data_IF_950055238299
#
_entry.id   IF_950055238299
#
_cell.length_a   1.000
_cell.length_b   1.000
_cell.length_c   1.000
_cell.angle_alpha   90.00
_cell.angle_beta   90.00
_cell.angle_gamma   90.00
#
_symmetry.space_group_name_H-M   'P 1'
#
loop_
_entity.id
_entity.type
_entity.pdbx_description
1 polymer ?
#
# COMPACT_ATOMS: atom_id res chain seq x y z
N UNK A 1 2.35 6.74 16.21
CA UNK A 1 1.16 7.62 15.85
C UNK A 1 0.13 7.34 15.05
N UNK A 2 -0.27 6.31 14.06
CA UNK A 2 -1.12 6.04 13.20
C UNK A 2 -2.63 5.82 14.57
N UNK A 3 -2.10 4.70 14.83
CA UNK A 3 -3.39 4.12 16.34
C UNK A 3 -4.29 5.55 17.41
N UNK A 4 -3.10 6.27 17.40
CA UNK A 4 -3.42 7.35 18.45
C UNK A 4 -4.45 8.14 17.72
N UNK A 5 -3.90 9.07 16.30
CA UNK A 5 -4.94 9.47 15.35
C UNK A 5 -6.09 8.41 15.06
N UNK A 6 -6.81 7.05 14.75
CA UNK A 6 -7.67 6.95 14.46
C UNK A 6 -8.54 6.75 15.49
N UNK A 7 -7.82 6.47 16.68
CA UNK A 7 -8.66 6.76 17.94
C UNK A 7 -9.52 8.02 18.39
N UNK A 8 -8.48 9.10 17.97
CA UNK A 8 -9.23 10.93 17.90
C UNK A 8 -10.42 11.05 16.61
N UNK A 9 -10.84 10.20 15.60
CA UNK A 9 -11.54 10.19 14.62
C UNK A 9 -12.36 9.18 14.84
N UNK A 10 -13.63 9.01 15.65
CA UNK A 10 -14.79 8.25 15.51
C UNK A 10 -15.42 7.73 14.51
N UNK A 11 -15.66 8.67 14.05
CA UNK A 11 -16.68 8.82 12.82
C UNK A 11 -16.17 8.56 11.46
N UNK A 12 -14.56 8.39 11.56
CA UNK A 12 -13.87 8.12 10.05
C UNK A 12 -14.39 7.19 9.31
N UNK A 13 -14.49 7.23 8.03
CA UNK A 13 -15.24 6.60 6.89
C UNK A 13 -14.32 5.73 5.28
N UNK A 14 -13.34 6.97 5.60
CA UNK A 14 -12.40 7.05 4.45
C UNK A 14 -11.00 7.45 5.00
N UNK A 15 -10.23 6.61 4.50
CA UNK A 15 -8.71 6.63 5.12
C UNK A 15 -8.15 6.88 3.71
N UNK A 16 -7.07 8.21 3.50
CA UNK A 16 -6.44 8.19 1.99
C UNK A 16 -5.15 8.17 2.89
N UNK A 17 -4.07 7.33 2.14
CA UNK A 17 -2.59 7.49 2.64
C UNK A 17 -2.11 7.69 1.44
N UNK A 18 -1.40 8.99 1.10
CA UNK A 18 -0.52 9.14 0.20
C UNK A 18 1.08 9.00 0.72
N UNK A 19 2.07 8.31 -0.03
CA UNK A 19 3.16 8.09 0.38
C UNK A 19 4.19 8.94 -0.51
N UNK A 20 5.04 9.03 0.06
CA UNK A 20 6.29 10.08 -0.61
C UNK A 20 7.04 9.35 -1.54
N UNK A 21 7.19 10.06 -2.51
CA UNK A 21 8.02 9.38 -3.66
C UNK A 21 9.42 10.09 -3.72
N UNK A 22 9.43 10.70 -3.01
CA UNK A 22 11.37 11.51 -3.18
C UNK A 22 10.93 12.54 -3.61
N UNK A 23 12.40 13.16 -3.93
CA UNK A 23 12.48 14.76 -4.83
C UNK A 23 12.63 14.53 -5.94
N UNK A 24 10.78 15.06 -6.83
CA UNK A 24 10.63 15.23 -7.66
C UNK A 24 11.25 14.77 -9.43
N UNK A 25 10.13 14.45 -9.98
CA UNK A 25 9.49 14.07 -10.73
C UNK A 25 10.71 14.22 -12.93
N UNK A 26 11.53 15.31 -12.50
CA UNK A 26 12.82 15.80 -13.65
C UNK A 26 13.55 14.25 -13.62
N UNK A 27 14.24 13.79 -12.78
CA UNK A 27 14.99 12.96 -12.86
C UNK A 27 14.34 11.47 -13.37
N UNK A 28 13.41 11.62 -13.13
CA UNK A 28 11.98 9.81 -13.72
C UNK A 28 11.51 9.99 -14.66
N UNK A 29 11.77 11.12 -15.41
CA UNK A 29 11.39 11.19 -17.12
C UNK A 29 12.17 10.55 -17.92
N UNK A 30 13.96 10.80 -17.51
CA UNK A 30 14.67 10.63 -17.93
C UNK A 30 14.89 8.76 -18.19
N UNK A 31 14.57 8.02 -16.76
CA UNK A 31 14.49 6.80 -17.05
C UNK A 31 13.52 5.99 -17.07
N UNK A 32 12.44 6.71 -18.00
CA UNK A 32 11.07 5.73 -18.29
C UNK A 32 11.37 4.94 -19.77
N UNK A 33 12.66 5.86 -20.57
CA UNK A 33 12.98 4.81 -21.66
C UNK A 33 13.85 3.48 -21.25
N UNK A 34 14.34 3.11 -19.94
CA UNK A 34 15.23 2.11 -19.67
C UNK A 34 14.30 1.20 -18.29
N UNK A 35 13.20 0.67 -18.88
CA UNK A 35 12.48 -0.44 -17.84
C UNK A 35 12.83 -2.06 -18.64
N UNK A 36 13.34 -2.03 -20.08
CA UNK A 36 13.07 -3.63 -20.66
C UNK A 36 14.24 -4.66 -20.44
N UNK A 37 15.52 -4.04 -19.73
CA UNK A 37 16.09 -4.98 -19.89
C UNK A 37 17.09 -4.65 -18.09
N UNK A 38 16.41 -4.59 -17.46
CA UNK A 38 16.59 -4.53 -15.76
C UNK A 38 16.66 -5.73 -15.32
N UNK A 39 17.24 -6.27 -14.87
CA UNK A 39 17.39 -7.75 -14.26
C UNK A 39 16.73 -7.73 -12.55
N UNK A 40 16.71 -8.67 -12.01
CA UNK A 40 16.00 -8.89 -10.32
C UNK A 40 17.30 -8.62 -9.31
N UNK A 41 16.93 -7.32 -9.17
CA UNK A 41 18.42 -6.85 -8.16
C UNK A 41 18.25 -5.19 -8.25
N UNK A 42 18.78 -4.78 -9.19
CA UNK A 42 18.93 -3.77 -10.45
C UNK A 42 17.58 -2.20 -10.14
N UNK A 43 17.04 -2.58 -8.96
CA UNK A 43 15.88 -1.77 -9.09
C UNK A 43 16.72 -0.48 -8.28
N UNK A 44 16.52 0.67 -9.13
CA UNK A 44 16.98 1.96 -9.29
C UNK A 44 16.41 3.27 -10.22
N UNK A 45 15.16 3.86 -9.61
CA UNK A 45 15.06 5.28 -10.28
C UNK A 45 13.27 4.96 -9.82
N UNK A 46 12.26 4.59 -9.29
CA UNK A 46 11.30 4.98 -9.39
C UNK A 46 10.62 4.51 -7.88
N UNK A 47 10.92 3.34 -7.61
CA UNK A 47 10.40 2.59 -5.93
C UNK A 47 11.87 2.97 -5.52
N UNK A 48 11.57 3.66 -4.32
CA UNK A 48 12.97 4.03 -3.19
C UNK A 48 12.50 2.75 -2.52
N UNK A 49 12.21 2.04 -2.31
CA UNK A 49 12.21 1.28 -1.10
C UNK A 49 12.11 -0.03 -2.05
N UNK A 50 13.03 -0.77 -1.28
CA UNK A 50 13.29 -2.39 -1.62
C UNK A 50 12.17 -2.91 -0.96
N UNK A 51 11.82 -4.00 -2.26
CA UNK A 51 10.97 -4.79 -2.27
C UNK A 51 11.36 -6.15 -1.52
N UNK A 52 10.68 -7.15 -0.83
CA UNK A 52 11.78 -8.14 -0.25
C UNK A 52 10.31 -9.48 -0.30
N UNK A 53 10.17 -10.20 -1.18
CA UNK A 53 9.23 -11.23 -0.80
C UNK A 53 9.42 -11.94 0.43
N UNK A 54 10.47 -12.71 0.52
CA UNK A 54 11.55 -13.11 2.11
C UNK A 54 10.97 -12.21 3.12
N UNK A 55 10.53 -10.97 3.46
CA UNK A 55 10.84 -10.25 4.10
C UNK A 55 9.77 -10.68 5.04
N UNK A 56 9.43 -11.52 6.56
CA UNK A 56 8.35 -11.65 7.35
C UNK A 56 8.36 -10.27 8.05
N UNK A 57 6.73 -10.30 7.80
CA UNK A 57 6.08 -8.81 7.70
C UNK A 57 5.47 -9.27 9.68
N UNK A 58 6.13 -8.30 10.44
CA UNK A 58 5.58 -8.43 11.79
C UNK A 58 4.17 -8.84 12.07
N UNK A 59 3.39 -9.70 13.16
CA UNK A 59 2.70 -10.35 13.06
C UNK A 59 1.62 -8.98 13.30
N UNK A 60 0.11 -9.17 12.95
CA UNK A 60 -0.46 -7.80 12.68
C UNK A 60 -1.25 -8.06 13.93
N UNK A 61 -1.16 -7.21 15.18
CA UNK A 61 -1.79 -6.83 16.38
C UNK A 61 -3.50 -7.00 15.82
N UNK A 62 -4.51 -7.53 16.14
CA UNK A 62 -5.57 -7.32 16.30
C UNK A 62 -5.96 -6.18 17.34
N UNK A 63 -6.96 -4.87 16.86
CA UNK A 63 -6.94 -4.12 17.74
C UNK A 63 -8.30 -3.28 17.86
N UNK A 64 -8.89 -3.24 18.25
CA UNK A 64 -10.75 -2.47 19.19
C UNK A 64 -10.04 -1.16 18.50
N UNK A 65 -9.81 -0.22 17.31
CA UNK A 65 -10.10 1.13 17.21
C UNK A 65 -11.28 1.12 16.37
N UNK A 66 -12.35 1.65 17.27
CA UNK A 66 -13.69 1.74 16.35
C UNK A 66 -14.09 2.59 15.27
N UNK A 67 -13.76 3.11 15.01
CA UNK A 67 -13.80 3.74 13.66
C UNK A 67 -12.89 2.48 12.41
N UNK A 68 -11.80 2.38 12.78
CA UNK A 68 -10.85 1.20 12.08
C UNK A 68 -12.00 0.32 11.42
N UNK A 69 -12.60 -0.77 12.78
CA UNK A 69 -13.30 -1.79 12.95
C UNK A 69 -15.21 -1.64 12.49
N UNK A 70 -15.44 -0.54 12.71
CA UNK A 70 -16.80 -0.26 12.37
C UNK A 70 -17.35 0.55 11.09
N UNK A 71 -16.95 1.42 10.62
CA UNK A 71 -16.58 3.00 9.77
C UNK A 71 -15.78 2.70 9.00
N UNK A 72 -15.05 2.68 8.77
CA UNK A 72 -13.61 2.49 7.65
C UNK A 72 -14.04 1.52 6.55
N UNK A 73 -15.16 2.29 5.65
CA UNK A 73 -15.70 1.77 4.21
C UNK A 73 -14.23 1.80 3.09
N UNK A 74 -13.80 2.85 3.02
CA UNK A 74 -12.87 2.66 2.05
C UNK A 74 -11.13 3.54 2.14
N UNK A 75 -10.21 3.08 1.84
CA UNK A 75 -8.97 3.36 2.12
C UNK A 75 -8.48 3.23 0.53
N UNK A 76 -7.78 4.13 0.54
CA UNK A 76 -7.04 4.52 -0.48
C UNK A 76 -5.52 4.57 -0.50
N UNK A 77 -4.81 4.04 -0.77
CA UNK A 77 -3.36 3.83 -0.86
C UNK A 77 -2.90 4.51 -2.39
N UNK A 78 -2.50 5.74 -2.06
CA UNK A 78 -1.40 6.83 -3.33
C UNK A 78 -0.33 6.73 -3.47
N UNK A 79 0.52 6.35 -4.43
CA UNK A 79 2.27 5.83 -4.84
C UNK A 79 2.50 4.75 -4.03
N UNK A 80 2.05 3.78 -3.88
CA UNK A 80 2.28 2.45 -3.17
C UNK A 80 3.65 2.26 -3.51
N UNK A 81 4.75 2.02 -2.71
CA UNK A 81 5.94 1.41 -3.45
C UNK A 81 6.43 -0.26 -3.00
N UNK A 82 6.10 -0.39 -1.69
CA UNK A 82 5.88 -1.98 -0.95
C UNK A 82 7.00 -1.73 -0.38
N UNK A 83 7.55 -1.12 0.18
CA UNK A 83 8.43 -1.10 1.09
C UNK A 83 7.72 -1.62 2.65
N UNK A 84 8.90 -2.25 3.64
CA UNK A 84 8.70 -2.86 4.79
C UNK A 84 7.72 -1.88 5.60
N UNK A 85 7.63 -1.14 5.93
CA UNK A 85 6.97 0.01 6.94
C UNK A 85 5.26 -0.02 6.09
N UNK A 86 5.43 0.59 4.95
CA UNK A 86 4.24 0.68 4.32
C UNK A 86 3.50 -0.93 4.35
N UNK A 87 3.81 -2.19 3.62
CA UNK A 87 3.55 -3.38 3.88
C UNK A 87 2.87 -3.67 5.20
N UNK A 88 4.02 -3.34 6.29
CA UNK A 88 3.26 -3.55 7.23
C UNK A 88 2.13 -2.90 7.85
N UNK A 89 1.72 -1.47 7.58
CA UNK A 89 1.32 -0.62 7.52
C UNK A 89 -0.14 -0.77 7.11
N UNK A 90 -0.28 -1.30 5.64
CA UNK A 90 -1.29 -1.28 4.75
C UNK A 90 -1.77 -2.27 5.19
N UNK A 91 -1.31 -3.82 5.75
CA UNK A 91 -1.15 -5.11 6.34
C UNK A 91 -2.24 -5.03 7.45
N UNK A 92 -1.99 -4.32 8.37
CA UNK A 92 -2.47 -3.68 9.76
C UNK A 92 -3.92 -3.12 9.34
N UNK A 93 -4.02 -1.77 8.35
CA UNK A 93 -5.11 -1.32 8.29
C UNK A 93 -6.88 -2.54 7.60
N UNK A 94 -5.97 -3.38 7.04
CA UNK A 94 -6.82 -4.31 5.85
C UNK A 94 -7.06 -5.27 6.72
N UNK A 95 -5.88 -5.87 7.96
CA UNK A 95 -7.02 -6.50 8.53
C UNK A 95 -7.62 -6.34 9.54
N UNK A 96 -8.10 -5.16 10.23
CA UNK A 96 -8.95 -4.65 11.16
C UNK A 96 -9.84 -3.63 10.45
N UNK A 97 -9.77 -3.34 9.46
CA UNK A 97 -11.27 -2.92 9.00
C UNK A 97 -11.86 -3.76 8.13
N UNK A 98 -12.88 -4.66 9.05
CA UNK A 98 -13.24 -5.70 8.42
C UNK A 98 -14.42 -5.36 7.60
N UNK A 99 -14.89 -3.88 8.01
CA UNK A 99 -16.93 -3.54 6.81
C UNK A 99 -16.03 -2.87 6.08
N UNK A 100 -14.53 -2.61 5.68
CA UNK A 100 -14.13 -2.33 4.22
C UNK A 100 -14.79 -2.48 3.03
N UNK A 101 -15.24 -2.05 2.23
CA UNK A 101 -16.26 -2.14 0.91
C UNK A 101 -15.66 -1.84 -0.24
N UNK A 102 -14.51 -1.13 -0.45
CA UNK A 102 -13.45 -0.08 -1.11
C UNK A 102 -12.58 -0.32 -0.75
N UNK A 103 -11.54 -0.59 -1.83
CA UNK A 103 -9.56 -0.93 -1.94
C UNK A 103 -9.55 -0.21 -3.19
N UNK A 104 -8.91 0.80 -2.67
CA UNK A 104 -8.03 1.83 -4.23
C UNK A 104 -6.23 1.66 -3.62
N UNK A 105 -5.63 1.24 -4.57
CA UNK A 105 -4.40 1.12 -4.66
C UNK A 105 -3.43 2.08 -5.86
N UNK A 106 -3.18 3.01 -6.25
CA UNK A 106 -2.11 3.64 -7.02
C UNK A 106 -0.98 3.09 -6.73
N UNK A 107 -0.17 2.50 -7.55
CA UNK A 107 1.41 2.18 -7.23
C UNK A 107 2.15 3.42 -7.71
N UNK A 108 3.10 3.80 -6.74
CA UNK A 108 4.30 4.59 -7.68
C UNK A 108 4.60 4.01 -8.69
N UNK A 109 4.77 4.61 -9.90
CA UNK A 109 5.54 4.28 -10.95
C UNK A 109 6.83 3.09 -10.78
N UNK A 110 6.88 1.49 -11.74
CA UNK A 110 8.18 1.08 -11.45
C UNK A 110 7.92 -0.10 -12.73
N UNK A 111 8.27 -1.14 -12.59
CA UNK A 111 8.23 -2.69 -13.17
C UNK A 111 6.85 -2.86 -13.09
N UNK A 112 6.28 -3.55 -14.09
CA UNK A 112 5.09 -4.28 -13.85
C UNK A 112 5.46 -5.75 -13.01
N UNK A 113 6.37 -6.23 -13.15
CA UNK A 113 6.52 -7.27 -12.26
C UNK A 113 6.03 -6.93 -10.85
N UNK A 114 6.59 -6.21 -10.21
CA UNK A 114 6.91 -5.86 -8.94
C UNK A 114 5.03 -5.44 -8.59
N UNK A 115 4.83 -4.46 -9.37
CA UNK A 115 3.50 -3.92 -9.46
C UNK A 115 2.64 -5.20 -9.31
N UNK A 116 2.77 -6.02 -10.25
CA UNK A 116 2.01 -7.34 -10.48
C UNK A 116 2.00 -8.34 -8.74
N UNK A 117 3.15 -8.37 -8.16
CA UNK A 117 3.63 -8.49 -6.98
C UNK A 117 3.15 -8.34 -6.02
N UNK A 118 2.87 -6.72 -5.81
CA UNK A 118 2.16 -5.53 -5.17
C UNK A 118 0.93 -5.97 -4.78
N UNK A 119 0.00 -6.19 -5.57
CA UNK A 119 -1.32 -6.22 -5.94
C UNK A 119 -1.75 -7.54 -5.60
N UNK A 120 -0.63 -8.51 -5.86
CA UNK A 120 -1.53 -9.95 -5.35
C UNK A 120 -1.16 -10.02 -3.61
N UNK A 121 -0.40 -9.05 -3.26
CA UNK A 121 0.11 -9.03 -1.62
C UNK A 121 -1.38 -8.63 -1.07
N UNK A 122 -1.61 -7.13 -1.55
CA UNK A 122 -2.46 -6.58 -1.09
C UNK A 122 -3.85 -7.21 -1.12
N UNK A 123 -4.10 -8.02 -2.34
CA UNK A 123 -5.43 -8.60 -2.50
C UNK A 123 -5.20 -10.21 -1.44
N UNK A 124 -4.91 -10.36 -1.26
CA UNK A 124 -4.30 -11.40 0.37
C UNK A 124 -4.52 -10.76 1.94
N UNK A 125 -4.49 -9.70 1.62
CA UNK A 125 -4.89 -8.96 2.83
C UNK A 125 -5.86 -8.71 3.07
N UNK A 126 -6.59 -7.95 2.41
CA UNK A 126 -7.47 -7.60 2.18
C UNK A 126 -8.99 -8.45 2.53
N UNK A 127 -9.66 -7.99 3.21
CA UNK A 127 -10.73 -8.92 3.76
C UNK A 127 -11.83 -9.11 2.42
N UNK A 128 -11.71 -7.60 1.93
CA UNK A 128 -13.33 -7.56 0.78
C UNK A 128 -12.79 -8.33 -0.31
N UNK A 129 -14.04 -8.27 -1.32
CA UNK A 129 -14.31 -9.34 -2.53
C UNK A 129 -13.28 -8.36 -3.55
N UNK A 130 -12.69 -9.41 -4.32
CA UNK A 130 -11.97 -8.70 -5.03
C UNK A 130 -12.64 -7.71 -6.26
N UNK A 131 -13.60 -8.03 -6.33
CA UNK A 131 -14.43 -6.98 -7.41
C UNK A 131 -14.36 -5.28 -6.81
N UNK A 132 -13.77 -5.59 -4.99
CA UNK A 132 -13.80 -3.76 -4.51
C UNK A 132 -12.76 -3.42 -4.47
N UNK A 133 -11.57 -4.15 -5.07
CA UNK A 133 -10.12 -3.56 -4.86
C UNK A 133 -10.12 -3.50 -6.35
N UNK A 134 -9.60 -1.71 -6.67
CA UNK A 134 -8.61 -0.95 -7.93
C UNK A 134 -7.49 -1.07 -7.67
N UNK A 135 -6.43 -1.43 -8.72
CA UNK A 135 -5.02 -0.92 -8.40
C UNK A 135 -5.00 -0.35 -9.88
N UNK A 136 -4.47 0.37 -9.48
CA UNK A 136 -3.96 1.75 -11.01
C UNK A 136 -2.42 2.12 -10.88
#
# INVERSE_FOLDING_TARGET
>A
ALRRILRHAPSLEVLSLAFDTGPGDEELRATRESWDDCKEGELTNAHQLRYNEDEVLLPTPTVTIRCLTKRVREINLVHYQGGRAQRTLVKFLLRNAPVLAKLYCGFAPGPLWLQTKLRDEIQGWAMNRPENCIFD
#
